data_IF_973362934694
#
_entry.id   IF_973362934694
#
_cell.length_a   1.000
_cell.length_b   1.000
_cell.length_c   1.000
_cell.angle_alpha   90.00
_cell.angle_beta   90.00
_cell.angle_gamma   90.00
#
_symmetry.space_group_name_H-M   'P 1'
#
loop_
_entity.id
_entity.type
_entity.pdbx_description
1 polymer ?
#
# COMPACT_ATOMS: atom_id res chain seq x y z
N UNK A 1 19.54 -1.73 2.21
CA UNK A 1 18.51 -0.85 2.59
C UNK A 1 18.31 0.23 1.42
N UNK A 2 16.45 -0.05 1.17
CA UNK A 2 16.42 0.84 -0.38
C UNK A 2 16.16 2.19 0.69
N UNK A 3 16.94 3.14 -0.44
CA UNK A 3 16.55 4.72 0.21
C UNK A 3 15.41 5.10 -0.52
N UNK A 4 14.65 5.12 0.50
CA UNK A 4 13.18 5.56 -0.56
C UNK A 4 13.06 7.25 -0.71
N UNK A 5 13.95 8.17 -0.34
CA UNK A 5 14.19 9.40 -0.70
C UNK A 5 14.91 10.14 -1.85
N UNK A 6 15.78 8.97 -2.20
CA UNK A 6 16.64 8.81 -3.08
C UNK A 6 15.93 8.54 -4.69
N UNK A 7 15.38 7.36 -4.10
CA UNK A 7 14.04 6.81 -5.17
C UNK A 7 12.65 7.66 -5.56
N UNK A 8 12.64 8.08 -4.79
CA UNK A 8 11.08 8.84 -4.92
C UNK A 8 12.20 10.59 -5.92
N UNK A 9 13.22 11.10 -5.61
CA UNK A 9 13.63 12.09 -6.18
C UNK A 9 13.99 11.77 -7.26
N UNK A 10 14.99 10.53 -7.58
CA UNK A 10 15.32 9.70 -8.82
C UNK A 10 13.67 9.90 -9.81
N UNK A 11 12.67 9.16 -9.14
CA UNK A 11 11.77 9.35 -9.98
C UNK A 11 11.07 10.58 -10.22
N UNK A 12 11.08 11.27 -9.81
CA UNK A 12 10.36 12.92 -9.63
C UNK A 12 11.49 13.66 -10.86
N UNK A 13 12.35 13.33 -10.89
CA UNK A 13 13.79 13.63 -11.81
C UNK A 13 13.34 14.34 -13.41
N UNK A 14 12.28 12.49 -13.32
CA UNK A 14 12.02 12.37 -14.75
C UNK A 14 10.70 13.30 -15.40
N UNK A 15 10.37 13.96 -14.63
CA UNK A 15 9.62 14.70 -14.92
C UNK A 15 9.73 16.46 -14.72
N UNK A 16 10.20 16.55 -13.71
CA UNK A 16 10.48 18.13 -13.22
C UNK A 16 12.19 18.17 -12.73
N UNK A 17 12.68 19.42 -13.33
CA UNK A 17 14.11 19.75 -13.07
C UNK A 17 13.87 20.27 -11.82
N UNK A 18 12.54 21.04 -10.84
CA UNK A 18 13.04 21.81 -9.17
C UNK A 18 13.21 21.08 -8.48
N UNK A 19 14.31 20.53 -8.37
CA UNK A 19 14.76 20.34 -7.15
C UNK A 19 14.19 20.29 -5.80
N UNK A 20 14.04 21.91 -5.15
CA UNK A 20 12.97 22.50 -4.72
C UNK A 20 11.75 21.97 -3.79
N UNK A 21 10.95 21.46 -5.16
CA UNK A 21 9.44 21.40 -4.95
C UNK A 21 9.68 19.80 -5.10
N UNK A 22 11.02 19.31 -5.62
CA UNK A 22 10.68 17.44 -5.26
C UNK A 22 10.83 17.26 -3.46
N UNK A 23 12.03 17.99 -3.50
CA UNK A 23 12.28 18.04 -1.79
C UNK A 23 11.53 18.55 -0.66
N UNK A 24 10.58 19.25 -1.02
CA UNK A 24 9.27 19.27 -0.74
C UNK A 24 8.41 18.31 -0.42
N UNK A 25 8.02 17.90 -1.70
CA UNK A 25 7.46 17.03 -1.66
C UNK A 25 7.88 15.45 -1.01
N UNK A 26 8.82 15.52 -1.09
CA UNK A 26 9.34 13.98 -0.06
C UNK A 26 9.46 14.59 1.28
N UNK A 27 9.41 15.79 1.92
CA UNK A 27 9.47 16.07 3.02
C UNK A 27 7.95 15.71 3.92
N UNK A 28 6.82 16.42 2.58
CA UNK A 28 5.21 15.99 2.41
C UNK A 28 5.14 14.15 2.97
N UNK A 29 5.49 13.66 2.39
CA UNK A 29 5.57 12.22 2.66
C UNK A 29 6.26 11.49 3.72
N UNK A 30 7.41 12.05 4.08
CA UNK A 30 7.82 11.82 5.08
C UNK A 30 7.07 11.68 6.49
N UNK A 31 7.04 13.28 6.25
CA UNK A 31 5.81 13.95 7.80
C UNK A 31 4.33 12.66 7.48
N UNK A 32 3.61 12.67 6.64
CA UNK A 32 2.69 11.79 7.54
C UNK A 32 2.71 9.86 7.24
N UNK A 33 3.89 9.93 6.41
CA UNK A 33 4.08 8.49 7.10
C UNK A 33 5.02 7.71 8.41
N UNK A 34 5.17 9.25 9.02
CA UNK A 34 6.13 9.12 10.80
C UNK A 34 4.88 9.96 11.40
N UNK A 35 3.21 9.76 11.37
CA UNK A 35 2.62 10.39 12.28
C UNK A 35 2.82 9.47 13.26
N UNK A 36 2.87 9.88 14.28
CA UNK A 36 2.99 9.19 15.29
C UNK A 36 2.13 7.89 16.23
N UNK A 37 0.55 7.90 15.34
CA UNK A 37 -0.40 6.90 14.92
C UNK A 37 -0.11 5.93 13.89
N UNK A 38 0.58 6.05 13.17
CA UNK A 38 1.02 5.28 12.02
C UNK A 38 2.14 4.24 12.69
N UNK A 39 1.89 2.59 12.62
CA UNK A 39 2.50 1.59 13.35
C UNK A 39 2.63 0.58 12.70
N UNK A 40 1.86 0.33 11.14
CA UNK A 40 1.93 -0.54 10.00
C UNK A 40 2.03 0.48 8.79
N UNK A 41 1.52 1.07 8.75
CA UNK A 41 1.33 2.34 7.33
C UNK A 41 2.16 3.28 7.10
N UNK A 42 4.06 2.74 7.62
CA UNK A 42 4.65 3.78 7.54
C UNK A 42 5.83 3.41 6.02
N UNK A 43 6.84 4.32 6.81
CA UNK A 43 7.85 4.51 5.66
C UNK A 43 8.36 2.50 5.32
N UNK A 44 8.48 1.83 6.48
CA UNK A 44 8.99 0.16 6.12
C UNK A 44 7.95 -0.26 5.43
N UNK A 45 6.64 0.01 5.46
CA UNK A 45 5.60 -0.83 4.60
C UNK A 45 5.67 -0.09 3.29
N UNK A 46 6.16 0.92 2.66
CA UNK A 46 6.65 1.46 1.32
C UNK A 46 7.52 0.65 1.09
N UNK A 47 8.96 0.63 1.40
CA UNK A 47 10.06 -0.51 1.81
C UNK A 47 9.38 -1.62 1.67
N UNK A 48 8.86 -2.09 2.10
CA UNK A 48 8.52 -3.51 2.11
C UNK A 48 7.54 -3.80 0.61
N UNK A 49 6.46 -3.12 0.10
CA UNK A 49 6.28 -3.20 -1.06
C UNK A 49 7.03 -2.83 -2.40
N UNK A 50 8.25 -1.64 -2.21
CA UNK A 50 8.88 -2.04 -3.34
C UNK A 50 10.29 -3.28 -3.45
N UNK A 51 10.21 -3.91 -2.76
CA UNK A 51 10.97 -5.07 -2.13
C UNK A 51 10.47 -6.33 -2.98
N UNK A 52 9.00 -6.21 -3.09
CA UNK A 52 8.15 -7.05 -3.78
C UNK A 52 7.95 -7.07 -5.44
N UNK A 53 7.94 -5.76 -5.36
CA UNK A 53 7.71 -5.26 -6.39
C UNK A 53 9.01 -5.13 -7.57
N UNK A 54 9.92 -4.69 -6.92
CA UNK A 54 11.66 -5.06 -7.36
C UNK A 54 11.73 -6.67 -7.97
N UNK A 55 11.15 -7.65 -7.64
CA UNK A 55 11.14 -8.89 -8.13
C UNK A 55 10.33 -9.41 -8.82
N UNK A 56 9.50 -8.28 -9.50
CA UNK A 56 8.26 -8.64 -11.02
C UNK A 56 8.51 -7.18 -11.88
N UNK A 57 9.56 -6.68 -11.57
CA UNK A 57 9.60 -5.83 -12.18
C UNK A 57 9.37 -5.64 -13.40
N UNK A 58 10.05 -6.68 -14.00
CA UNK A 58 10.48 -6.91 -15.52
C UNK A 58 9.01 -6.74 -16.46
N UNK A 59 8.07 -7.35 -15.26
CA UNK A 59 6.57 -7.90 -15.78
C UNK A 59 5.31 -6.68 -15.60
N UNK A 60 5.92 -5.76 -15.28
CA UNK A 60 5.43 -3.97 -14.94
C UNK A 60 5.54 -3.51 -15.98
N UNK A 61 4.68 -3.05 -17.06
CA UNK A 61 4.34 -2.33 -17.88
C UNK A 61 4.99 -1.14 -18.03
N UNK A 62 4.53 -0.06 -16.48
CA UNK A 62 4.35 1.14 -16.19
C UNK A 62 4.73 1.33 -14.53
N UNK A 63 6.48 0.36 -14.63
CA UNK A 63 6.33 0.37 -13.06
C UNK A 63 6.57 2.07 -12.35
N UNK A 64 7.01 2.96 -13.61
CA UNK A 64 6.89 4.54 -12.96
C UNK A 64 5.50 4.72 -12.48
N UNK A 65 4.55 4.31 -13.00
CA UNK A 65 2.90 4.52 -12.26
C UNK A 65 2.80 3.83 -10.85
N UNK A 66 2.83 2.82 -10.93
CA UNK A 66 3.12 2.12 -9.38
C UNK A 66 3.67 2.20 -8.72
N UNK A 67 4.85 3.02 -8.95
CA UNK A 67 6.06 3.62 -8.00
C UNK A 67 5.56 4.93 -7.30
N UNK A 68 4.98 5.83 -8.31
CA UNK A 68 3.88 7.08 -7.82
C UNK A 68 3.03 6.32 -6.71
N UNK A 69 2.05 5.14 -6.96
CA UNK A 69 0.78 4.28 -6.65
C UNK A 69 1.59 4.06 -5.28
N UNK A 70 2.70 3.39 -5.02
CA UNK A 70 2.99 2.93 -3.59
C UNK A 70 3.46 4.30 -2.41
N UNK A 71 4.26 4.62 -3.33
CA UNK A 71 4.28 6.32 -2.33
C UNK A 71 2.85 7.24 -1.96
N UNK A 72 2.11 6.98 -2.67
CA UNK A 72 1.07 8.32 -2.03
C UNK A 72 -0.25 7.50 -1.84
N UNK A 73 -0.08 6.27 -2.10
CA UNK A 73 -1.46 5.46 -1.66
C UNK A 73 -1.89 5.55 -0.23
N UNK A 74 -1.62 5.63 0.47
CA UNK A 74 -1.85 5.76 2.01
C UNK A 74 -0.68 7.32 2.49
N UNK A 75 -0.56 8.21 1.93
CA UNK A 75 -0.21 9.28 2.44
C UNK A 75 -1.09 9.86 3.21
N UNK A 76 -2.84 10.14 2.70
CA UNK A 76 -3.63 10.37 4.03
C UNK A 76 -4.23 9.45 4.65
N UNK A 77 -3.42 8.56 5.69
CA UNK A 77 -4.41 7.67 6.58
C UNK A 77 -4.94 8.02 7.78
N UNK A 78 -6.41 7.53 8.28
CA UNK A 78 -6.79 7.56 9.42
C UNK A 78 -7.66 6.48 9.36
N UNK A 79 -7.47 5.24 10.54
CA UNK A 79 -7.61 4.24 10.60
C UNK A 79 -9.34 4.10 11.09
N UNK A 80 -9.95 6.02 11.33
CA UNK A 80 -11.62 5.52 11.33
C UNK A 80 -12.42 5.76 10.53
N UNK A 81 -11.39 6.41 9.13
CA UNK A 81 -11.86 7.16 7.92
C UNK A 81 -12.17 5.78 6.37
N UNK A 82 -13.30 5.59 6.04
CA UNK A 82 -13.69 4.92 4.86
C UNK A 82 -13.07 6.01 3.32
N UNK A 83 -12.28 6.80 3.16
CA UNK A 83 -12.34 7.98 2.38
C UNK A 83 -10.70 8.28 2.35
N UNK A 84 -9.72 6.78 2.78
CA UNK A 84 -8.25 7.81 2.66
C UNK A 84 -7.79 7.52 1.71
N UNK A 85 -8.41 6.26 0.67
CA UNK A 85 -7.97 5.64 -0.84
C UNK A 85 -8.16 7.16 -1.57
N UNK A 86 -9.37 7.66 -1.56
CA UNK A 86 -9.63 9.10 -2.30
C UNK A 86 -9.24 9.99 -1.78
N UNK A 87 -8.70 10.47 -0.76
CA UNK A 87 -8.06 11.53 0.04
C UNK A 87 -6.47 10.89 -0.47
N UNK A 88 -5.71 9.86 -0.26
CA UNK A 88 -4.54 9.97 -1.16
C UNK A 88 -4.43 9.99 -2.68
N UNK A 89 -5.76 9.57 -3.48
CA UNK A 89 -5.63 9.73 -4.64
C UNK A 89 -5.64 11.46 -5.12
N UNK A 90 -6.28 12.11 -4.92
CA UNK A 90 -6.56 13.85 -5.10
C UNK A 90 -5.25 14.26 -4.22
N UNK A 91 -5.05 13.69 -2.91
CA UNK A 91 -3.45 14.55 -2.71
C UNK A 91 -2.07 14.10 -3.71
N UNK A 92 -2.03 13.18 -4.48
CA UNK A 92 -1.43 12.58 -5.40
C UNK A 92 -1.80 13.72 -6.50
N UNK A 93 -2.55 13.52 -7.14
CA UNK A 93 -3.08 14.34 -8.03
C UNK A 93 -2.68 15.17 -8.09
N UNK A 94 -2.58 16.45 -7.04
CA UNK A 94 -2.03 17.67 -7.14
C UNK A 94 -0.97 17.57 -7.17
N UNK A 95 0.07 17.05 -6.43
CA UNK A 95 1.68 17.04 -6.13
C UNK A 95 1.79 16.51 -7.42
N UNK A 96 1.52 15.69 -8.27
CA UNK A 96 2.07 14.85 -9.69
C UNK A 96 1.54 16.14 -10.77
N UNK A 97 0.60 16.70 -11.03
CA UNK A 97 0.07 17.56 -11.61
C UNK A 97 1.14 19.25 -11.71
N UNK A 98 1.62 19.75 -10.76
CA UNK A 98 2.87 20.41 -10.04
C UNK A 98 4.37 19.95 -10.58
N UNK A 99 4.46 18.84 -10.48
CA UNK A 99 5.00 17.77 -11.14
C UNK A 99 5.71 17.53 -12.64
N UNK A 100 4.29 18.43 -13.45
CA UNK A 100 4.26 18.02 -14.53
C UNK A 100 4.08 16.59 -15.59
N UNK A 101 3.46 16.15 -14.44
CA UNK A 101 3.69 14.61 -15.06
C UNK A 101 1.88 14.57 -16.23
N UNK A 102 2.15 13.54 -16.94
CA UNK A 102 1.06 14.00 -18.47
C UNK A 102 -0.05 13.42 -17.64
N UNK A 103 -1.68 13.72 -17.97
CA UNK A 103 -2.62 13.80 -17.40
C UNK A 103 -3.06 11.82 -17.28
N UNK A 104 -2.72 11.63 -18.66
CA UNK A 104 -2.80 10.19 -18.87
C UNK A 104 -2.17 9.15 -17.62
N UNK A 105 -1.11 9.63 -17.04
CA UNK A 105 -0.35 8.99 -16.15
C UNK A 105 -1.00 9.18 -14.72
N UNK A 106 -1.33 10.89 -14.71
CA UNK A 106 -1.70 10.60 -13.30
C UNK A 106 -3.23 9.89 -13.42
N UNK A 107 -4.00 9.59 -14.05
CA UNK A 107 -5.46 9.22 -14.16
C UNK A 107 -5.14 7.88 -14.04
N UNK A 108 -4.04 7.04 -14.17
CA UNK A 108 -3.61 5.53 -14.37
C UNK A 108 -3.39 5.49 -12.54
N UNK A 109 -2.17 6.30 -12.26
CA UNK A 109 -1.48 6.51 -10.84
C UNK A 109 -2.92 6.70 -9.97
N UNK A 110 -4.20 7.63 -10.04
CA UNK A 110 -4.92 7.75 -8.80
C UNK A 110 -6.27 6.72 -8.98
N UNK A 111 -6.33 5.96 -10.10
CA UNK A 111 -6.90 4.92 -10.68
C UNK A 111 -6.49 3.90 -9.80
N UNK A 112 -4.32 3.19 -9.54
CA UNK A 112 -4.44 1.95 -8.69
C UNK A 112 -4.35 2.45 -7.70
N UNK A 113 -4.55 4.13 -7.01
CA UNK A 113 -4.55 4.09 -5.38
C UNK A 113 -5.93 4.06 -4.87
N UNK A 114 -6.63 4.33 -5.90
CA UNK A 114 -8.09 3.85 -5.39
C UNK A 114 -8.57 2.24 -5.44
N UNK A 115 -7.80 1.39 -6.61
CA UNK A 115 -8.22 -0.16 -5.94
C UNK A 115 -7.78 -0.93 -5.08
N UNK A 116 -6.81 -0.21 -4.17
CA UNK A 116 -6.36 -0.54 -2.72
C UNK A 116 -7.28 -0.98 -1.89
N UNK A 117 -8.58 0.42 -1.76
CA UNK A 117 -9.31 0.46 -1.09
C UNK A 117 -10.22 -1.00 -1.03
N UNK A 118 -10.26 -1.58 -1.79
CA UNK A 118 -10.94 -2.89 -1.80
C UNK A 118 -10.12 -4.15 -2.23
N UNK A 119 -8.91 -3.88 -2.78
CA UNK A 119 -7.94 -5.33 -3.57
C UNK A 119 -8.39 -6.37 -4.43
N UNK A 120 -9.79 -5.89 -4.77
CA UNK A 120 -10.35 -6.12 -5.71
C UNK A 120 -9.33 -6.71 -7.36
N UNK A 121 -9.77 -7.84 -7.74
CA UNK A 121 -8.88 -7.97 -9.37
C UNK A 121 -9.65 -6.49 -10.42
N UNK A 122 -8.32 -5.54 -10.90
CA UNK A 122 -8.16 -4.97 -11.46
C UNK A 122 -8.14 -5.27 -13.02
N UNK A 123 -8.96 -4.70 -14.06
CA UNK A 123 -8.29 -5.30 -15.39
C UNK A 123 -7.08 -5.04 -16.03
N UNK A 124 -6.16 -3.72 -15.68
CA UNK A 124 -5.17 -2.96 -15.56
C UNK A 124 -3.69 -4.09 -14.63
N UNK A 125 -3.27 -4.94 -15.19
CA UNK A 125 -2.06 -5.61 -14.78
C UNK A 125 -1.23 -5.22 -13.89
N UNK A 126 -0.80 -4.33 -14.29
CA UNK A 126 0.05 -3.19 -13.31
C UNK A 126 -0.25 -2.70 -12.08
N UNK A 127 -2.19 -2.80 -11.85
CA UNK A 127 -2.48 -2.21 -10.70
C UNK A 127 -2.69 -3.77 -9.97
N UNK A 128 -2.83 -4.65 -10.63
CA UNK A 128 -3.02 -6.47 -9.62
C UNK A 128 -1.48 -6.07 -9.23
N UNK A 129 -0.51 -5.91 -9.77
CA UNK A 129 0.79 -6.06 -8.34
C UNK A 129 0.81 -5.08 -7.87
N UNK A 130 0.15 -4.07 -7.95
CA UNK A 130 0.28 -3.07 -6.52
C UNK A 130 -0.51 -3.47 -5.72
N UNK A 131 -1.64 -3.95 -5.93
CA UNK A 131 -2.72 -4.28 -4.65
C UNK A 131 -1.63 -6.12 -3.98
N UNK A 132 -1.27 -6.40 -5.06
CA UNK A 132 -0.40 -7.82 -4.59
C UNK A 132 0.93 -7.54 -3.33
N UNK A 133 1.46 -6.54 -3.78
CA UNK A 133 2.83 -5.94 -2.99
C UNK A 133 2.15 -5.37 -1.64
N UNK A 134 0.94 -4.86 -1.76
CA UNK A 134 0.05 -4.22 -0.73
C UNK A 134 -0.44 -5.46 0.61
N UNK A 135 -0.63 -6.53 -0.15
CA UNK A 135 -1.08 -7.65 0.67
C UNK A 135 -0.21 -8.42 1.28
N UNK A 136 0.60 -8.34 0.66
CA UNK A 136 2.23 -9.99 0.70
C UNK A 136 2.66 -10.15 2.01
N UNK A 137 2.46 -8.45 2.96
CA UNK A 137 2.56 -9.08 4.67
C UNK A 137 1.83 -9.92 5.01
N UNK A 138 0.39 -10.45 4.57
CA UNK A 138 -0.79 -11.78 5.13
C UNK A 138 0.61 -12.96 4.63
N UNK A 139 0.95 -13.18 3.50
CA UNK A 139 1.43 -14.76 3.25
C UNK A 139 2.97 -14.33 3.72
N UNK A 140 3.38 -13.16 4.48
CA UNK A 140 4.89 -13.88 4.97
C UNK A 140 4.88 -14.82 6.54
N UNK A 141 6.06 -15.36 6.65
CA UNK A 141 6.01 -16.24 7.83
C UNK A 141 5.63 -15.37 9.39
N UNK A 142 5.16 -16.57 9.88
CA UNK A 142 4.05 -16.00 10.61
C UNK A 142 4.51 -14.58 12.08
N UNK A 143 6.19 -15.27 12.47
CA UNK A 143 6.82 -13.86 13.56
C UNK A 143 6.27 -12.26 12.67
N UNK A 144 6.19 -12.56 11.28
CA UNK A 144 6.02 -11.49 10.37
C UNK A 144 4.50 -10.55 10.13
N UNK A 145 4.01 -11.65 10.47
CA UNK A 145 2.56 -11.74 10.31
C UNK A 145 2.30 -11.22 11.35
N UNK A 146 2.01 -11.84 12.85
CA UNK A 146 1.92 -11.34 14.24
C UNK A 146 2.56 -9.84 14.38
N UNK A 147 3.44 -9.66 14.12
CA UNK A 147 3.89 -7.79 13.79
C UNK A 147 3.50 -7.16 13.15
N UNK A 148 2.84 -7.43 12.11
CA UNK A 148 1.89 -7.03 11.37
C UNK A 148 0.45 -6.61 12.35
N UNK A 149 -0.01 -7.91 12.32
CA UNK A 149 -1.52 -7.78 13.38
C UNK A 149 -1.36 -7.35 14.36
N UNK A 150 -0.01 -7.00 15.58
CA UNK A 150 -0.33 -6.36 16.36
C UNK A 150 0.09 -4.55 16.32
N UNK A 151 0.71 -4.17 15.03
CA UNK A 151 0.82 -3.08 14.60
C UNK A 151 -0.45 -2.35 14.17
N UNK A 152 -1.86 -3.02 13.38
CA UNK A 152 -2.64 -2.91 13.14
C UNK A 152 -3.52 -2.78 14.10
N UNK A 153 -3.18 -3.80 15.11
CA UNK A 153 -4.25 -3.48 16.32
C UNK A 153 -4.35 -2.56 17.37
N UNK A 154 -2.26 -1.60 17.39
CA UNK A 154 -2.23 0.09 17.73
C UNK A 154 -3.00 0.93 16.77
N UNK A 155 -2.70 0.75 15.32
CA UNK A 155 -3.51 1.83 14.84
C UNK A 155 -5.17 2.11 15.20
N UNK A 156 -5.53 0.89 15.89
CA UNK A 156 -6.86 1.00 15.86
C UNK A 156 -7.19 1.23 17.29
N UNK A 157 -6.52 2.00 17.99
CA UNK A 157 -6.10 1.63 19.75
C UNK A 157 -7.19 2.42 19.93
N UNK A 158 -7.92 3.44 19.32
CA UNK A 158 -8.78 3.87 19.74
C UNK A 158 -9.99 3.42 19.89
N UNK A 159 -10.36 2.31 19.64
CA UNK A 159 -11.56 0.96 19.73
C UNK A 159 -11.15 -0.25 20.89
N UNK A 160 -12.06 0.17 21.69
CA UNK A 160 -12.08 -1.20 22.47
C UNK A 160 -12.32 -2.37 22.01
N UNK A 161 -11.88 -3.47 22.67
CA UNK A 161 -11.81 -4.34 21.64
C UNK A 161 -13.34 -5.70 21.74
N UNK A 162 -14.11 -5.06 22.45
CA UNK A 162 -15.52 -5.58 21.70
C UNK A 162 -15.79 -4.68 20.45
N UNK A 163 -15.28 -3.73 20.71
CA UNK A 163 -15.25 -3.05 18.80
C UNK A 163 -14.26 -3.47 18.11
N UNK A 164 -13.31 -3.22 18.07
CA UNK A 164 -11.92 -4.10 17.69
C UNK A 164 -12.40 -5.39 16.74
N UNK A 165 -12.24 -6.09 17.42
CA UNK A 165 -12.34 -7.67 17.28
C UNK A 165 -13.41 -8.17 16.83
N UNK A 166 -15.09 -7.75 16.28
CA UNK A 166 -15.83 -8.06 14.84
C UNK A 166 -15.78 -7.49 14.25
N UNK A 167 -14.68 -5.97 14.18
CA UNK A 167 -14.88 -5.63 12.84
C UNK A 167 -13.32 -6.16 12.24
N UNK A 168 -12.38 -6.53 12.83
CA UNK A 168 -11.67 -7.27 12.26
C UNK A 168 -11.43 -8.71 11.69
N UNK A 169 -12.39 -9.07 12.52
CA UNK A 169 -12.51 -10.45 11.66
C UNK A 169 -13.75 -10.14 10.46
N UNK A 170 -14.55 -9.38 10.39
CA UNK A 170 -15.11 -8.84 8.97
C UNK A 170 -14.25 -9.08 7.71
N UNK A 171 -13.11 -7.79 8.31
CA UNK A 171 -12.15 -8.00 7.21
C UNK A 171 -11.51 -9.38 7.14
N UNK A 172 -11.12 -9.99 7.85
CA UNK A 172 -10.17 -11.11 7.94
C UNK A 172 -10.86 -12.52 6.96
N UNK A 173 -12.31 -12.15 7.11
CA UNK A 173 -13.16 -13.29 6.55
C UNK A 173 -13.36 -12.56 4.90
N UNK A 174 -13.64 -11.47 5.12
CA UNK A 174 -13.66 -10.53 3.45
C UNK A 174 -12.74 -11.29 2.82
N UNK A 175 -11.32 -11.24 3.11
CA UNK A 175 -10.60 -11.73 2.50
C UNK A 175 -10.17 -13.09 2.52
N UNK A 176 -10.82 -14.44 2.76
CA UNK A 176 -11.30 -15.37 2.97
C UNK A 176 -12.29 -15.99 1.86
N UNK A 177 -12.84 -15.22 1.99
CA UNK A 177 -14.08 -15.30 0.66
C UNK A 177 -13.92 -14.80 -0.84
N UNK A 178 -12.76 -13.93 -0.58
CA UNK A 178 -11.99 -13.40 -2.31
C UNK A 178 -11.16 -15.46 -2.78
N UNK A 179 -11.91 -15.63 -3.98
CA UNK A 179 -11.23 -16.44 -4.78
C UNK A 179 -9.55 -16.37 -4.81
N UNK A 180 -9.12 -15.60 -4.71
CA UNK A 180 -7.53 -15.37 -4.40
C UNK A 180 -7.77 -14.09 -3.63
N UNK A 181 -6.78 -14.21 -3.20
CA UNK A 181 -5.90 -13.22 -1.97
C UNK A 181 -4.97 -11.92 -3.35
N UNK A 182 -4.18 -12.80 -3.85
CA UNK A 182 -3.21 -12.23 -4.83
C UNK A 182 -3.81 -12.64 -6.39
N UNK A 183 -3.56 -11.49 -6.98
CA UNK A 183 -4.13 -11.53 -8.52
C UNK A 183 -3.69 -11.82 -9.08
N UNK A 184 -1.97 -11.77 -9.27
CA UNK A 184 -1.13 -12.08 -10.13
C UNK A 184 -0.55 -14.21 -9.58
N UNK A 185 -0.23 -14.21 -10.62
CA UNK A 185 0.13 -15.72 -10.18
C UNK A 185 1.62 -16.07 -9.36
N UNK A 186 2.24 -15.25 -9.56
CA UNK A 186 3.57 -15.29 -8.86
C UNK A 186 3.61 -14.76 -7.40
N UNK A 187 2.66 -13.59 -7.31
CA UNK A 187 2.19 -13.50 -5.51
C UNK A 187 1.20 -14.67 -5.48
N UNK A 188 0.71 -15.22 -5.89
CA UNK A 188 -0.67 -16.18 -5.68
C UNK A 188 0.50 -17.48 -5.18
N UNK A 189 1.43 -17.99 -5.84
CA UNK A 189 2.22 -19.13 -6.12
C UNK A 189 3.22 -18.68 -4.57
N UNK A 190 3.86 -17.50 -4.50
CA UNK A 190 4.77 -17.29 -3.24
C UNK A 190 3.73 -17.22 -2.31
N UNK A 191 2.43 -16.57 -1.80
CA UNK A 191 2.20 -15.81 -0.79
C UNK A 191 0.61 -16.81 0.00
N UNK A 192 -0.45 -17.02 -1.13
CA UNK A 192 -1.85 -17.50 -1.04
C UNK A 192 -1.70 -18.37 0.30
N UNK A 193 -1.10 -19.73 0.19
CA UNK A 193 -1.32 -20.67 0.90
C UNK A 193 -1.09 -20.27 2.54
N UNK A 194 -0.18 -19.51 2.43
CA UNK A 194 0.57 -18.96 4.04
C UNK A 194 -0.39 -17.77 4.11
N UNK A 195 -0.85 -16.49 3.57
CA UNK A 195 -1.94 -15.80 3.87
C UNK A 195 -3.31 -16.24 4.37
N UNK A 196 -3.83 -17.86 3.98
CA UNK A 196 -4.70 -18.11 4.48
C UNK A 196 -4.38 -18.72 5.36
N UNK A 197 -3.61 -19.55 5.94
CA UNK A 197 -3.14 -20.35 6.94
C UNK A 197 -3.02 -18.91 8.10
N UNK A 198 -2.19 -17.74 7.75
CA UNK A 198 -2.20 -16.82 9.03
C UNK A 198 -3.54 -15.71 9.03
N UNK A 199 -4.38 -15.68 8.29
CA UNK A 199 -5.83 -15.41 8.64
C UNK A 199 -6.65 -16.08 9.24
N UNK A 200 -6.79 -17.50 9.28
CA UNK A 200 -7.05 -18.58 10.11
C UNK A 200 -6.33 -18.36 11.35
N UNK A 201 -5.25 -18.29 11.73
CA UNK A 201 -4.61 -18.30 12.96
C UNK A 201 -4.94 -17.06 13.76
N UNK A 202 -4.94 -15.99 13.01
CA UNK A 202 -5.58 -14.46 13.69
C UNK A 202 -7.12 -14.89 14.13
N UNK A 203 -7.85 -15.76 13.11
CA UNK A 203 -8.93 -15.29 13.61
C UNK A 203 -9.36 -16.75 14.97
N UNK A 204 -8.98 -17.29 15.37
CA UNK A 204 -8.64 -17.81 16.10
C UNK A 204 -8.70 -17.60 17.92
N UNK A 205 -7.33 -15.79 17.64
CA UNK A 205 -6.82 -15.79 18.62
C UNK A 205 -7.61 -13.75 18.79
N UNK A 206 -8.29 -13.63 18.51
CA UNK A 206 -9.83 -12.70 17.83
C UNK A 206 -10.91 -12.96 19.01
#
# INVERSE_FOLDING_TARGET
MMDLQENFIQLCLTFSKDQSLINHFWQELEINYSEKGRHYHDLLHLENMFRELDSVKERIENFTAVSFAVFYHDVIYNASSKSNEEKSASYAESRLQKLGLPQDLISKITTQIIATKTHRKAEDTDTNYLLDADLSILGKDLDAYLDYSHKIRKEYSIYPDLLYKPGRKKVLKHFLELESLFKTDEFREKYELNAKKNIAEELKIL
#
